data_IF_979041126402
#
_entry.id   IF_979041126402
#
_cell.length_a   1.000
_cell.length_b   1.000
_cell.length_c   1.000
_cell.angle_alpha   90.00
_cell.angle_beta   90.00
_cell.angle_gamma   90.00
#
_symmetry.space_group_name_H-M   'P 1'
#
loop_
_entity.id
_entity.type
_entity.pdbx_description
1 polymer ?
#
# COMPACT_ATOMS: atom_id res chain seq x y z
N UNK A 1 21.30 18.64 0.73
CA UNK A 1 20.23 18.88 -0.02
C UNK A 1 18.75 18.01 0.63
N UNK A 2 18.21 18.92 0.84
CA UNK A 2 16.72 19.09 1.52
C UNK A 2 16.00 18.06 1.09
N UNK A 3 15.32 17.28 1.88
CA UNK A 3 14.82 15.83 1.60
C UNK A 3 13.00 16.34 1.10
N UNK A 4 12.26 17.07 0.53
CA UNK A 4 10.79 17.68 -0.12
C UNK A 4 10.16 16.83 0.86
N UNK A 5 9.57 16.47 1.44
CA UNK A 5 8.80 15.50 1.67
C UNK A 5 7.56 16.14 0.82
N UNK A 6 7.26 15.33 0.09
CA UNK A 6 6.24 15.66 -0.72
C UNK A 6 4.98 14.48 -0.15
N UNK A 7 3.23 15.03 0.14
CA UNK A 7 2.48 14.79 0.29
C UNK A 7 1.63 14.25 -0.65
N UNK A 8 1.33 13.23 -0.77
CA UNK A 8 0.24 12.81 -1.72
C UNK A 8 -0.99 12.06 -1.21
N UNK A 9 -1.98 12.01 -1.42
CA UNK A 9 -3.37 11.50 -1.15
C UNK A 9 -3.82 10.91 -2.50
N UNK A 10 -4.39 9.94 -1.99
CA UNK A 10 -5.05 8.74 -2.53
C UNK A 10 -6.62 9.44 -3.62
N UNK A 11 -6.09 8.89 -4.36
CA UNK A 11 -7.49 9.51 -5.74
C UNK A 11 -8.93 8.68 -5.58
N UNK A 12 -8.82 7.45 -5.70
CA UNK A 12 -9.99 6.37 -5.74
C UNK A 12 -9.24 5.21 -5.66
N UNK A 13 -10.14 4.12 -4.89
CA UNK A 13 -10.51 2.97 -5.06
C UNK A 13 -10.62 1.94 -6.54
N UNK A 14 -10.90 2.97 -7.56
CA UNK A 14 -10.93 2.60 -9.15
C UNK A 14 -9.21 2.69 -9.53
N UNK A 15 -8.58 3.14 -9.18
CA UNK A 15 -7.00 3.65 -9.62
C UNK A 15 -6.29 2.58 -9.15
N UNK A 16 -6.46 1.69 -7.98
CA UNK A 16 -5.39 0.86 -7.61
C UNK A 16 -5.94 -0.27 -7.49
N UNK A 17 -4.98 -1.10 -7.74
CA UNK A 17 -4.91 -2.87 -7.61
C UNK A 17 -4.07 -3.54 -6.36
N UNK A 18 -4.76 -4.68 -5.91
CA UNK A 18 -4.67 -5.17 -4.56
C UNK A 18 -4.35 -6.95 -5.87
N UNK A 19 -3.24 -7.87 -5.64
CA UNK A 19 -2.84 -8.83 -6.12
C UNK A 19 -2.29 -10.12 -4.93
N UNK A 20 -3.13 -10.87 -4.73
CA UNK A 20 -2.48 -11.95 -3.78
C UNK A 20 -1.95 -12.69 -4.57
N UNK A 21 -0.95 -12.70 -4.23
CA UNK A 21 0.34 -13.49 -4.48
C UNK A 21 0.43 -15.01 -3.16
N UNK A 22 0.06 -15.15 -2.21
CA UNK A 22 0.18 -16.29 -1.52
C UNK A 22 -0.97 -16.05 -0.53
N UNK A 23 -1.56 -17.07 -0.17
CA UNK A 23 -2.35 -17.44 0.63
C UNK A 23 -2.43 -18.51 1.70
N UNK A 24 -2.41 -18.27 3.03
CA UNK A 24 -2.01 -20.11 3.86
C UNK A 24 -3.41 -19.58 5.15
N UNK A 25 -4.59 -20.38 4.72
CA UNK A 25 -5.34 -19.90 6.12
C UNK A 25 -5.53 -20.60 7.10
N UNK A 26 -4.07 -21.71 6.99
CA UNK A 26 -4.08 -22.33 8.54
C UNK A 26 -3.32 -21.01 9.58
N UNK A 27 -2.24 -20.67 8.91
CA UNK A 27 -1.52 -19.93 9.29
C UNK A 27 -1.89 -17.98 9.80
N UNK A 28 -2.99 -17.79 8.97
CA UNK A 28 -3.83 -16.96 8.63
C UNK A 28 -2.48 -15.62 8.08
N UNK A 29 -1.86 -16.37 7.31
CA UNK A 29 -0.63 -15.58 6.23
C UNK A 29 -1.83 -15.32 4.72
N UNK A 30 -1.49 -13.75 4.60
CA UNK A 30 -1.48 -13.05 3.12
C UNK A 30 -0.59 -12.04 2.39
N UNK A 31 0.20 -13.18 1.37
CA UNK A 31 0.96 -11.94 0.68
C UNK A 31 0.47 -11.50 -0.40
N UNK A 32 0.80 -10.24 -0.69
CA UNK A 32 0.53 -9.69 -2.07
C UNK A 32 1.02 -8.68 -2.23
N UNK A 33 0.62 -7.87 -3.43
CA UNK A 33 1.46 -6.41 -3.71
C UNK A 33 0.18 -5.49 -3.99
N UNK A 34 0.52 -4.63 -3.39
CA UNK A 34 -0.33 -3.31 -4.42
C UNK A 34 0.39 -2.73 -5.18
N UNK A 35 -0.89 -1.35 -6.26
CA UNK A 35 -0.40 -0.62 -7.27
C UNK A 35 -1.35 0.60 -6.75
N UNK A 36 -1.00 1.85 -7.07
CA UNK A 36 -2.05 2.72 -6.84
C UNK A 36 -1.63 3.79 -7.34
N UNK A 37 -2.19 4.72 -8.10
CA UNK A 37 -1.93 6.37 -8.68
C UNK A 37 -2.67 6.70 -7.39
N UNK A 38 -1.20 8.02 -6.98
CA UNK A 38 -1.77 9.00 -6.28
C UNK A 38 -1.23 10.19 -6.79
N UNK A 39 -2.16 11.49 -6.13
CA UNK A 39 -2.07 12.73 -6.75
C UNK A 39 -1.29 13.97 -5.29
N UNK A 40 -0.83 14.79 -5.92
CA UNK A 40 -0.32 15.72 -4.98
C UNK A 40 -0.82 16.48 -4.42
N UNK A 41 -1.03 16.52 -3.17
CA UNK A 41 -1.90 17.28 -2.33
C UNK A 41 -1.21 18.86 -2.52
N UNK A 42 -0.30 18.97 -3.33
CA UNK A 42 -0.35 20.58 -3.30
C UNK A 42 -0.20 20.65 -4.63
N UNK A 43 -0.54 19.71 -5.58
CA UNK A 43 -0.94 20.08 -7.47
C UNK A 43 -1.53 18.96 -7.76
N UNK A 44 -3.11 18.99 -7.94
CA UNK A 44 -3.46 17.98 -8.31
C UNK A 44 -3.22 17.37 -9.74
N UNK A 45 -2.40 17.78 -10.62
CA UNK A 45 -1.98 17.44 -11.93
C UNK A 45 -0.68 16.89 -11.46
N UNK A 46 -0.26 16.71 -10.64
CA UNK A 46 0.98 16.20 -10.45
C UNK A 46 0.22 14.43 -10.01
N UNK A 47 0.89 13.34 -10.78
CA UNK A 47 0.29 12.27 -10.85
C UNK A 47 1.42 10.95 -10.42
N UNK A 48 1.72 10.30 -9.28
CA UNK A 48 2.38 9.26 -9.03
C UNK A 48 1.97 7.70 -9.04
N UNK A 49 2.15 7.16 -9.77
CA UNK A 49 2.67 5.43 -9.33
C UNK A 49 3.20 4.49 -8.11
N UNK A 50 2.30 4.51 -6.68
CA UNK A 50 3.26 3.78 -5.85
C UNK A 50 2.94 2.16 -6.57
N UNK A 51 3.64 1.50 -5.60
CA UNK A 51 3.59 0.22 -5.84
C UNK A 51 4.76 -0.38 -4.41
N UNK A 52 3.71 -1.54 -4.09
CA UNK A 52 4.25 -1.96 -2.54
C UNK A 52 4.08 -3.43 -2.63
N UNK A 53 4.61 -4.33 -1.62
CA UNK A 53 4.39 -5.62 -1.12
C UNK A 53 3.82 -5.62 -0.05
N UNK A 54 3.05 -6.27 0.97
CA UNK A 54 2.75 -6.51 1.91
C UNK A 54 3.00 -8.15 2.46
N UNK A 55 3.35 -8.71 3.85
CA UNK A 55 3.19 -9.85 4.55
C UNK A 55 2.17 -9.90 5.37
N UNK A 56 0.79 -10.12 4.88
CA UNK A 56 0.20 -9.88 6.66
C UNK A 56 -0.04 -11.24 7.22
N UNK A 57 0.49 -11.34 8.75
CA UNK A 57 1.00 -12.63 9.20
C UNK A 57 -0.03 -12.14 10.41
N UNK A 58 -1.14 -13.34 10.54
CA UNK A 58 -1.76 -13.53 12.01
C UNK A 58 -0.58 -13.63 13.19
N UNK A 59 0.14 -14.68 13.06
CA UNK A 59 1.22 -15.21 13.84
C UNK A 59 2.23 -13.95 14.37
N UNK A 60 2.23 -13.22 13.72
CA UNK A 60 3.53 -11.90 13.63
C UNK A 60 2.99 -10.86 13.77
N UNK A 61 1.13 -10.97 14.03
CA UNK A 61 0.07 -9.79 15.15
C UNK A 61 0.82 -9.63 16.57
N UNK A 62 1.47 -8.84 17.04
CA UNK A 62 1.95 -8.92 18.65
C UNK A 62 0.10 -8.49 19.64
N UNK A 63 -0.29 -9.49 19.81
CA UNK A 63 -1.05 -8.77 20.61
C UNK A 63 -1.59 -8.54 22.02
N UNK A 64 -0.16 -7.94 22.26
CA UNK A 64 0.29 -7.15 23.60
C UNK A 64 -0.72 -5.81 23.22
N UNK A 65 -2.05 -5.75 23.19
CA UNK A 65 -2.81 -4.42 23.92
C UNK A 65 -2.74 -4.20 25.47
#
# INVERSE_FOLDING_TARGET
MDETTYTYSFISSSNGTIEITEYDSGYGILVGTFSAEMVSTADPTVKKTITGAFNLNKSTLDNTQ
#
